data_IF_917134897024
#
_entry.id   IF_917134897024
#
_cell.length_a   1.000
_cell.length_b   1.000
_cell.length_c   1.000
_cell.angle_alpha   90.00
_cell.angle_beta   90.00
_cell.angle_gamma   90.00
#
_symmetry.space_group_name_H-M   'P 1'
#
loop_
_entity.id
_entity.type
_entity.pdbx_description
1 polymer ?
#
# COMPACT_ATOMS: atom_id res chain seq x y z
N UNK A 1 10.44 1.10 -0.20
CA UNK A 1 9.56 0.63 1.21
C UNK A 1 8.89 -0.15 0.78
N UNK A 2 8.01 -0.96 -0.04
CA UNK A 2 6.94 -2.36 0.27
C UNK A 2 8.09 -3.62 0.73
N UNK A 3 9.78 -3.08 0.99
CA UNK A 3 10.62 -4.18 1.58
C UNK A 3 11.23 -4.29 2.32
N UNK A 4 10.67 -2.85 3.14
CA UNK A 4 11.14 -2.80 4.39
C UNK A 4 9.91 -3.39 5.79
N UNK A 5 10.86 -3.11 6.84
CA UNK A 5 10.10 -3.45 8.09
C UNK A 5 9.11 -2.60 8.38
N UNK A 6 7.74 -2.91 9.09
CA UNK A 6 7.08 -1.50 9.28
C UNK A 6 7.70 -0.95 10.30
N UNK A 7 8.50 -1.65 11.67
CA UNK A 7 9.58 -0.48 12.49
C UNK A 7 10.30 0.71 11.41
N UNK A 8 10.86 -0.09 11.06
CA UNK A 8 12.12 0.34 10.44
C UNK A 8 11.22 2.00 9.69
N UNK A 9 10.55 2.12 8.58
CA UNK A 9 9.38 2.40 7.84
C UNK A 9 9.02 3.74 8.70
N UNK A 10 8.41 3.07 9.74
CA UNK A 10 7.88 4.47 10.83
C UNK A 10 9.28 5.07 11.66
N UNK A 11 9.86 4.67 11.96
CA UNK A 11 11.62 5.54 11.96
C UNK A 11 11.85 6.01 11.04
N UNK A 12 12.00 5.93 9.95
CA UNK A 12 12.29 6.88 8.96
C UNK A 12 11.09 7.62 8.49
N UNK A 13 9.83 7.64 8.53
CA UNK A 13 9.09 8.53 8.18
C UNK A 13 8.96 9.52 9.31
N UNK A 14 9.46 9.20 11.21
CA UNK A 14 9.36 10.54 11.72
C UNK A 14 11.02 10.69 11.51
N UNK A 15 11.91 10.40 11.15
CA UNK A 15 13.25 11.02 10.98
C UNK A 15 13.18 12.66 10.57
N UNK A 16 13.79 13.34 10.72
CA UNK A 16 14.11 14.73 10.65
C UNK A 16 15.27 14.75 9.23
N UNK A 17 14.61 13.79 8.34
CA UNK A 17 15.06 13.77 6.73
C UNK A 17 13.78 13.96 5.95
N UNK A 18 13.85 14.97 4.36
CA UNK A 18 12.90 14.82 3.69
C UNK A 18 12.19 13.53 2.67
N UNK A 19 12.71 12.29 2.96
CA UNK A 19 12.23 11.18 2.79
C UNK A 19 12.18 9.89 4.12
N UNK A 20 11.41 9.55 4.05
CA UNK A 20 10.47 9.05 2.78
C UNK A 20 9.25 10.62 2.95
N UNK A 21 8.74 10.96 1.89
CA UNK A 21 7.78 11.90 1.50
C UNK A 21 6.51 11.39 1.87
N UNK A 22 5.58 12.47 1.69
CA UNK A 22 4.38 12.37 2.39
C UNK A 22 3.47 11.72 0.92
N UNK A 23 4.37 11.76 0.19
CA UNK A 23 3.57 11.02 -1.67
C UNK A 23 3.66 9.65 -1.36
N UNK A 24 5.18 9.27 -0.45
CA UNK A 24 5.65 7.32 -0.90
C UNK A 24 4.53 6.84 0.01
N UNK A 25 4.35 7.55 1.07
CA UNK A 25 3.66 7.31 2.43
C UNK A 25 1.81 7.04 1.94
N UNK A 26 1.25 8.25 1.51
CA UNK A 26 0.16 7.91 0.41
C UNK A 26 0.02 6.64 -0.11
N UNK A 27 1.24 6.73 -1.27
CA UNK A 27 0.78 5.08 -2.24
C UNK A 27 1.09 4.00 -1.21
N UNK A 28 1.53 4.01 0.07
CA UNK A 28 1.53 2.84 1.02
C UNK A 28 -0.24 2.68 1.42
N UNK A 29 -0.66 3.88 1.81
CA UNK A 29 -2.16 3.91 1.93
C UNK A 29 -3.13 3.52 1.53
N UNK A 30 -2.42 3.56 -0.19
CA UNK A 30 -3.54 3.07 -0.66
C UNK A 30 -3.36 1.46 -1.42
N UNK A 31 -2.30 1.29 -1.08
CA UNK A 31 -1.46 0.01 -1.32
C UNK A 31 -2.54 -1.11 -0.05
N UNK A 32 -1.99 -0.48 1.34
CA UNK A 32 -2.79 -1.10 2.01
C UNK A 32 -4.84 -1.36 1.84
N UNK A 33 -4.93 0.17 1.25
CA UNK A 33 -6.44 -0.32 1.54
C UNK A 33 -7.00 -0.85 0.57
N UNK A 34 -6.26 -0.77 -1.13
CA UNK A 34 -6.77 -1.80 -1.81
C UNK A 34 -6.48 -3.74 -1.47
N UNK A 35 -5.15 -3.39 -0.87
CA UNK A 35 -5.34 -4.92 0.11
C UNK A 35 -6.48 -5.44 0.94
N UNK A 36 -7.09 -4.90 1.71
CA UNK A 36 -8.35 -4.82 2.46
C UNK A 36 -9.26 -5.11 1.70
N UNK A 37 -9.37 -3.96 1.04
CA UNK A 37 -10.88 -4.38 -0.45
C UNK A 37 -10.75 -5.68 -0.49
N UNK A 38 -9.50 -6.23 -1.18
CA UNK A 38 -9.46 -7.41 -1.84
C UNK A 38 -9.96 -8.40 -0.94
N UNK A 39 -9.66 -8.63 0.72
CA UNK A 39 -9.73 -9.39 1.65
C UNK A 39 -10.70 -9.20 1.66
N UNK A 40 -11.49 -8.45 1.53
CA UNK A 40 -13.15 -8.19 1.87
C UNK A 40 -14.17 -8.62 1.24
N UNK A 41 -13.41 -8.70 -0.25
CA UNK A 41 -13.86 -9.48 -1.82
C UNK A 41 -13.88 -10.76 -1.59
N UNK A 42 -12.94 -11.25 -1.11
CA UNK A 42 -12.60 -12.68 -1.09
C UNK A 42 -13.65 -13.47 0.05
N UNK A 43 -14.09 -12.73 1.06
CA UNK A 43 -14.72 -13.34 2.14
C UNK A 43 -16.57 -13.39 1.35
N UNK A 44 -16.84 -12.23 0.74
CA UNK A 44 -17.68 -12.54 -0.04
C UNK A 44 -18.08 -13.32 -1.33
N UNK A 45 -17.33 -13.76 -1.69
CA UNK A 45 -17.01 -14.54 -2.94
C UNK A 45 -17.03 -14.29 -4.27
N UNK A 46 -17.20 -12.32 -4.05
CA UNK A 46 -16.73 -11.48 -5.16
C UNK A 46 -15.58 -11.65 -6.03
N UNK A 47 -15.42 -12.62 -6.99
CA UNK A 47 -14.08 -12.61 -8.03
C UNK A 47 -14.14 -11.32 -8.85
N UNK A 48 -14.88 -10.46 -9.48
CA UNK A 48 -14.64 -9.64 -9.73
C UNK A 48 -14.04 -8.71 -9.21
N UNK A 49 -14.86 -8.16 -8.22
CA UNK A 49 -13.69 -7.27 -7.23
C UNK A 49 -12.65 -7.66 -6.69
N UNK A 50 -12.38 -9.04 -6.25
CA UNK A 50 -10.90 -9.15 -6.27
C UNK A 50 -9.83 -9.00 -7.37
N UNK A 51 -10.26 -9.15 -8.53
CA UNK A 51 -9.65 -9.00 -9.70
C UNK A 51 -9.25 -7.53 -9.83
N UNK A 52 -10.20 -6.74 -9.17
CA UNK A 52 -10.19 -5.30 -9.70
C UNK A 52 -9.15 -4.76 -8.62
N UNK A 53 -9.49 -4.86 -6.73
CA UNK A 53 -8.19 -5.22 -6.28
C UNK A 53 -7.35 -5.19 -6.74
N UNK A 54 -6.87 -6.67 -7.14
CA UNK A 54 -5.65 -7.03 -7.23
C UNK A 54 -4.81 -5.80 -8.47
N UNK A 55 -5.71 -5.34 -9.35
CA UNK A 55 -5.10 -4.65 -10.60
C UNK A 55 -4.45 -3.33 -10.03
N UNK A 56 -5.96 -2.74 -9.29
CA UNK A 56 -5.40 -1.53 -8.54
C UNK A 56 -4.46 -1.59 -7.31
N UNK A 57 -3.71 -2.54 -6.59
CA UNK A 57 -2.44 -2.57 -6.04
C UNK A 57 -1.88 -2.84 -6.46
N UNK A 58 -1.61 -3.42 -7.50
CA UNK A 58 -0.69 -3.11 -8.16
C UNK A 58 0.10 -1.81 -9.16
N UNK A 59 -1.25 -1.38 -9.24
CA UNK A 59 -0.43 0.03 -10.07
C UNK A 59 -0.45 1.24 -9.17
N UNK A 60 -0.64 1.11 -7.78
CA UNK A 60 -0.29 1.97 -6.79
C UNK A 60 0.85 1.58 -5.76
N UNK A 61 1.43 0.25 -6.18
CA UNK A 61 2.54 -0.23 -5.78
C UNK A 61 3.75 0.72 -5.90
N UNK A 62 4.20 0.97 -7.16
CA UNK A 62 5.19 2.12 -7.66
C UNK A 62 5.12 3.47 -6.89
N UNK A 63 4.16 3.55 -6.47
CA UNK A 63 3.65 5.13 -5.87
C UNK A 63 4.24 5.10 -4.43
N UNK A 64 4.14 3.57 -3.48
CA UNK A 64 4.78 3.44 -2.29
C UNK A 64 6.38 3.47 -2.20
N UNK A 65 7.04 3.43 -3.33
CA UNK A 65 8.43 2.99 -3.81
C UNK A 65 8.88 4.37 -4.31
N UNK A 66 8.53 5.88 -4.69
CA UNK A 66 8.80 6.47 -4.93
C UNK A 66 8.97 7.81 -4.20
#
# INVERSE_FOLDING_TARGET
>A
MLDARVADLVDEVAARTPAPGAGAVTGLVAVLSAALAQMVARFSDDAETVAECARLRRRVEPLADA
#
